data_IF_008612864461
#
_entry.id   IF_008612864461
#
_cell.length_a   1.000
_cell.length_b   1.000
_cell.length_c   1.000
_cell.angle_alpha   90.00
_cell.angle_beta   90.00
_cell.angle_gamma   90.00
#
_symmetry.space_group_name_H-M   'P 1'
#
loop_
_entity.id
_entity.type
_entity.pdbx_description
1 polymer ?
#
# COMPACT_ATOMS: atom_id res chain seq x y z
N UNK A 1 22.60 -30.19 30.31
CA UNK A 1 21.51 -29.24 30.40
C UNK A 1 22.25 -27.81 30.66
N UNK A 2 22.26 -27.59 29.27
CA UNK A 2 21.99 -26.09 29.45
C UNK A 2 20.62 -25.86 29.50
N UNK A 3 20.79 -24.52 30.58
CA UNK A 3 19.29 -23.83 30.88
C UNK A 3 19.50 -22.56 30.26
N UNK A 4 18.42 -22.34 29.13
CA UNK A 4 18.80 -21.14 28.27
C UNK A 4 17.71 -20.25 28.82
N UNK A 5 18.10 -19.02 29.64
CA UNK A 5 17.71 -17.91 30.61
C UNK A 5 17.27 -17.10 29.18
N UNK A 6 16.06 -17.55 28.42
CA UNK A 6 15.66 -16.32 27.91
C UNK A 6 15.31 -15.21 28.29
N UNK A 7 15.68 -13.95 27.95
CA UNK A 7 16.40 -12.90 28.04
C UNK A 7 14.79 -12.19 28.26
N UNK A 8 14.34 -12.01 29.12
CA UNK A 8 12.92 -10.93 29.36
C UNK A 8 12.82 -9.71 29.25
N UNK A 9 12.44 -9.28 27.51
CA UNK A 9 12.42 -8.01 27.52
C UNK A 9 10.80 -7.27 28.50
N UNK A 10 10.93 -6.35 28.11
CA UNK A 10 9.39 -5.96 28.64
C UNK A 10 7.98 -6.90 28.58
N UNK A 11 7.58 -6.87 29.90
CA UNK A 11 6.44 -7.48 29.26
C UNK A 11 5.01 -6.98 29.12
N UNK A 12 4.37 -7.39 27.83
CA UNK A 12 3.04 -6.79 27.18
C UNK A 12 2.05 -6.77 28.45
N UNK A 13 1.58 -4.94 27.85
CA UNK A 13 0.35 -4.85 29.16
C UNK A 13 -0.76 -5.40 29.30
N UNK A 14 -0.88 -6.39 28.27
CA UNK A 14 -2.12 -6.85 27.90
C UNK A 14 -1.53 -8.62 27.51
N UNK A 15 -2.18 -9.55 28.06
CA UNK A 15 -1.93 -10.87 27.80
C UNK A 15 -2.20 -11.19 26.31
N UNK A 16 -1.18 -11.98 25.23
CA UNK A 16 -2.19 -11.99 23.62
C UNK A 16 -2.90 -12.74 23.37
N UNK A 17 -3.82 -13.98 24.36
CA UNK A 17 -4.73 -14.42 24.43
C UNK A 17 -6.39 -13.65 24.51
N UNK A 18 -5.58 -12.84 25.42
CA UNK A 18 -7.03 -11.79 25.81
C UNK A 18 -7.53 -10.91 24.59
N UNK A 19 -6.37 -10.76 23.85
CA UNK A 19 -6.68 -9.44 22.93
C UNK A 19 -7.31 -10.20 21.91
N UNK A 20 -6.84 -11.70 21.24
CA UNK A 20 -7.41 -12.56 20.39
C UNK A 20 -8.94 -12.89 20.71
N UNK A 21 -8.89 -13.19 22.19
CA UNK A 21 -10.57 -13.71 22.63
C UNK A 21 -11.43 -12.05 22.40
N UNK A 22 -10.96 -11.06 22.22
CA UNK A 22 -12.03 -9.73 22.17
C UNK A 22 -11.85 -9.45 20.59
N UNK A 23 -11.08 -10.08 19.86
CA UNK A 23 -11.03 -10.28 18.08
C UNK A 23 -12.14 -11.16 17.67
N UNK A 24 -12.29 -12.32 18.30
CA UNK A 24 -13.08 -13.53 18.49
C UNK A 24 -14.46 -13.04 18.34
N UNK A 25 -14.64 -12.01 19.74
CA UNK A 25 -16.37 -11.54 20.04
C UNK A 25 -16.69 -10.89 19.07
N UNK A 26 -15.91 -10.35 18.24
CA UNK A 26 -16.46 -9.00 16.98
C UNK A 26 -15.86 -9.23 16.01
N UNK A 27 -15.65 -10.63 15.35
CA UNK A 27 -15.01 -11.19 14.09
C UNK A 27 -15.78 -10.72 13.00
N UNK A 28 -17.04 -10.73 12.77
CA UNK A 28 -18.03 -10.06 11.95
C UNK A 28 -17.94 -8.38 11.83
N UNK A 29 -17.35 -7.88 12.49
CA UNK A 29 -17.47 -6.66 12.70
C UNK A 29 -16.13 -5.88 12.16
N UNK A 30 -15.33 -6.84 12.69
CA UNK A 30 -13.68 -6.92 12.21
C UNK A 30 -13.52 -7.12 10.48
N UNK A 31 -14.05 -8.29 9.86
CA UNK A 31 -14.11 -8.51 8.91
C UNK A 31 -15.29 -8.78 8.29
N UNK A 32 -16.10 -8.28 7.21
CA UNK A 32 -16.78 -8.04 6.45
C UNK A 32 -17.07 -9.58 6.16
N UNK A 33 -18.23 -10.15 5.69
CA UNK A 33 -18.67 -11.36 4.97
C UNK A 33 -17.71 -12.09 3.48
N UNK A 34 -17.52 -10.15 2.88
CA UNK A 34 -16.03 -10.27 1.81
C UNK A 34 -14.84 -10.11 2.63
N UNK A 35 -14.86 -10.49 3.32
CA UNK A 35 -13.03 -10.59 3.77
C UNK A 35 -12.55 -9.08 3.61
N UNK A 36 -13.29 -7.98 4.07
CA UNK A 36 -12.59 -6.64 3.99
C UNK A 36 -12.68 -6.41 5.28
N UNK A 37 -11.35 -5.83 6.02
CA UNK A 37 -11.41 -5.34 7.51
C UNK A 37 -11.57 -3.80 7.27
N UNK A 38 -12.78 -3.83 8.87
CA UNK A 38 -12.79 -2.72 8.91
C UNK A 38 -11.92 -1.74 8.97
N UNK A 39 -12.05 -0.15 8.67
CA UNK A 39 -11.21 1.04 8.45
C UNK A 39 -10.88 1.37 9.89
N UNK A 40 -10.20 2.43 10.07
CA UNK A 40 -9.79 2.48 11.47
C UNK A 40 -10.67 3.41 12.05
N UNK A 41 -11.65 4.41 11.44
CA UNK A 41 -12.35 4.89 11.63
C UNK A 41 -13.65 4.12 12.24
N UNK A 42 -13.51 2.90 11.53
CA UNK A 42 -15.07 2.40 12.48
C UNK A 42 -15.06 2.17 14.09
N UNK A 43 -16.20 2.13 14.43
CA UNK A 43 -16.30 2.39 15.88
C UNK A 43 -15.95 1.04 16.99
N UNK A 44 -15.72 0.26 15.69
CA UNK A 44 -15.28 -1.48 16.38
C UNK A 44 -14.54 -1.71 16.65
N UNK A 45 -13.15 -0.73 16.90
CA UNK A 45 -11.95 -0.23 17.02
C UNK A 45 -11.85 0.32 18.04
N UNK A 46 -12.96 1.28 18.42
CA UNK A 46 -13.40 1.89 19.74
C UNK A 46 -13.57 0.86 21.11
N UNK A 47 -14.51 0.38 20.47
CA UNK A 47 -15.27 -0.86 21.27
C UNK A 47 -14.33 -1.73 21.99
N UNK A 48 -13.51 -2.09 20.80
CA UNK A 48 -11.95 -3.06 20.87
C UNK A 48 -11.17 -2.78 22.10
N UNK A 49 -11.35 -1.23 22.44
CA UNK A 49 -10.29 -0.50 23.36
C UNK A 49 -11.13 -0.65 24.47
N UNK A 50 -12.74 -0.58 24.65
CA UNK A 50 -13.02 -0.29 25.52
C UNK A 50 -13.12 -1.80 26.54
N UNK A 51 -13.22 -2.91 25.46
CA UNK A 51 -13.33 -4.34 26.08
C UNK A 51 -11.99 -4.95 27.02
N UNK A 52 -10.91 -3.87 26.53
CA UNK A 52 -9.68 -4.31 26.86
C UNK A 52 -9.35 -3.45 27.79
N UNK A 53 -10.56 -2.43 28.43
CA UNK A 53 -10.20 -1.64 29.67
C UNK A 53 -8.85 -0.21 29.46
N UNK A 54 -9.39 0.00 28.23
CA UNK A 54 -8.60 1.01 27.89
C UNK A 54 -6.97 0.68 27.49
N UNK A 55 -6.50 -0.59 28.10
CA UNK A 55 -5.00 -0.81 28.11
C UNK A 55 -4.09 -0.44 26.60
N UNK A 56 -5.07 -0.75 25.40
CA UNK A 56 -4.53 -0.29 24.42
C UNK A 56 -5.39 0.34 23.42
N UNK A 57 -4.95 1.48 22.89
CA UNK A 57 -5.88 2.55 22.43
C UNK A 57 -6.16 1.82 20.90
N UNK A 58 -6.98 2.35 20.47
CA UNK A 58 -7.78 2.10 19.01
C UNK A 58 -7.22 1.59 17.88
N UNK A 59 -6.23 2.80 17.50
CA UNK A 59 -5.40 2.81 16.19
C UNK A 59 -4.31 1.48 16.48
N UNK A 60 -3.74 1.45 18.06
CA UNK A 60 -2.73 0.69 17.97
C UNK A 60 -3.21 -1.28 17.85
N UNK A 61 -4.88 -1.42 18.16
CA UNK A 61 -5.77 -2.61 17.86
C UNK A 61 -5.41 -3.10 15.97
N UNK A 62 -6.22 -1.65 15.79
CA UNK A 62 -6.55 -1.91 14.12
C UNK A 62 -4.70 -1.88 13.64
N UNK A 63 -3.40 -1.42 13.78
CA UNK A 63 -2.17 -1.50 13.36
C UNK A 63 -1.64 -3.36 13.53
N UNK A 64 -1.97 -3.21 14.75
CA UNK A 64 -1.62 -4.96 15.26
C UNK A 64 -2.29 -5.68 14.73
N UNK A 65 -3.61 -5.62 14.68
CA UNK A 65 -4.38 -6.62 13.78
C UNK A 65 -3.96 -6.45 12.63
N UNK A 66 -3.96 -4.95 11.37
CA UNK A 66 -3.88 -5.03 10.12
C UNK A 66 -2.26 -5.53 9.87
N UNK A 67 -1.31 -5.31 10.57
CA UNK A 67 0.25 -6.38 10.61
C UNK A 67 0.36 -7.10 10.78
N UNK A 68 -0.96 -7.96 10.72
CA UNK A 68 -1.35 -9.48 11.22
C UNK A 68 -0.14 -10.12 12.61
N UNK A 69 0.22 -9.32 13.28
CA UNK A 69 0.96 -9.45 14.73
C UNK A 69 0.43 -10.35 15.35
N UNK A 70 1.09 -11.64 15.84
CA UNK A 70 0.90 -12.85 16.58
C UNK A 70 -0.33 -13.60 15.59
N UNK A 71 -0.30 -13.17 14.29
CA UNK A 71 -1.13 -14.51 13.16
C UNK A 71 -2.78 -14.61 13.66
N UNK A 72 -2.87 -12.81 13.89
CA UNK A 72 -4.33 -12.84 14.73
C UNK A 72 -5.52 -12.70 13.81
N UNK A 73 -4.75 -11.64 12.29
CA UNK A 73 -5.56 -11.44 11.48
C UNK A 73 -5.89 -13.04 10.57
N UNK A 74 -5.01 -13.22 10.13
CA UNK A 74 -4.50 -14.77 9.88
C UNK A 74 -5.82 -15.85 10.10
N UNK A 75 -5.44 -16.22 11.94
CA UNK A 75 -5.93 -16.92 12.36
C UNK A 75 -7.75 -16.24 12.52
N UNK A 76 -7.99 -15.22 12.60
CA UNK A 76 -9.78 -14.87 12.08
C UNK A 76 -10.56 -15.37 11.05
N UNK A 77 -9.37 -15.21 10.20
CA UNK A 77 -10.08 -15.42 8.87
C UNK A 77 -10.21 -16.61 8.56
N UNK A 78 -8.93 -17.59 8.89
CA UNK A 78 -9.42 -19.08 8.68
C UNK A 78 -10.93 -19.01 9.66
N UNK A 79 -11.03 -18.76 10.72
CA UNK A 79 -11.72 -18.82 11.82
C UNK A 79 -13.46 -18.91 11.13
N UNK A 80 -13.29 -17.81 9.90
CA UNK A 80 -14.32 -17.09 9.29
C UNK A 80 -14.62 -17.70 7.69
N UNK A 81 -13.77 -18.98 7.57
CA UNK A 81 -12.92 -20.07 6.38
C UNK A 81 -13.26 -19.07 5.27
N UNK A 82 -12.85 -17.89 5.42
CA UNK A 82 -12.41 -17.21 4.21
C UNK A 82 -10.96 -16.96 3.29
N UNK A 83 -10.35 -18.22 3.69
CA UNK A 83 -9.05 -18.46 3.26
C UNK A 83 -8.87 -18.50 1.36
N UNK A 84 -9.99 -18.96 0.79
CA UNK A 84 -9.52 -18.51 -0.46
C UNK A 84 -9.56 -17.47 -1.04
N UNK A 85 -11.00 -16.50 -0.20
CA UNK A 85 -10.71 -14.87 -0.30
C UNK A 85 -9.39 -14.52 -0.51
N UNK A 86 -8.56 -14.63 0.92
CA UNK A 86 -7.29 -13.89 0.75
C UNK A 86 -6.09 -14.41 0.22
N UNK A 87 -5.99 -15.72 -0.21
CA UNK A 87 -4.78 -15.67 -1.25
C UNK A 87 -4.95 -15.35 -2.64
N UNK A 88 -6.06 -14.92 -2.67
CA UNK A 88 -6.08 -13.79 -4.27
C UNK A 88 -5.75 -12.49 -3.93
N UNK A 89 -5.82 -11.93 -2.53
CA UNK A 89 -5.25 -10.77 -2.26
C UNK A 89 -3.89 -10.57 -1.66
N UNK A 90 -3.14 -11.47 -1.78
CA UNK A 90 -1.27 -11.45 -1.11
C UNK A 90 -0.30 -11.91 -1.92
N UNK A 91 -0.88 -12.06 -3.35
CA UNK A 91 0.12 -11.85 -4.67
C UNK A 91 -0.42 -10.25 -5.52
N UNK A 92 -0.50 -8.98 -5.30
CA UNK A 92 0.78 -8.60 -5.96
C UNK A 92 1.39 -7.47 -5.69
N UNK A 93 2.77 -7.77 -4.83
CA UNK A 93 2.95 -6.12 -4.95
C UNK A 93 3.74 -5.44 -6.23
N UNK A 94 2.73 -5.53 -6.80
CA UNK A 94 3.39 -5.11 -7.97
C UNK A 94 3.65 -3.68 -8.20
N UNK A 95 5.00 -3.64 -8.03
CA UNK A 95 5.90 -2.85 -8.65
C UNK A 95 7.17 -3.35 -8.25
N UNK A 96 7.12 -4.44 -8.74
CA UNK A 96 8.43 -4.81 -9.40
C UNK A 96 8.76 -4.80 -10.70
N UNK A 97 9.81 -4.35 -11.42
CA UNK A 97 9.96 -4.32 -12.60
C UNK A 97 10.65 -5.79 -13.44
N UNK A 98 9.91 -6.23 -14.30
CA UNK A 98 10.25 -7.64 -14.89
C UNK A 98 9.25 -7.07 -16.09
N UNK A 99 9.67 -6.71 -17.18
CA UNK A 99 9.78 -7.07 -18.54
C UNK A 99 8.97 -8.60 -19.48
N UNK A 100 7.73 -8.65 -19.06
CA UNK A 100 7.16 -10.12 -19.49
C UNK A 100 6.17 -9.93 -20.02
N UNK A 101 5.82 -9.65 -21.10
CA UNK A 101 4.50 -9.54 -21.94
C UNK A 101 4.09 -10.87 -21.60
N UNK A 102 3.08 -10.88 -20.68
CA UNK A 102 1.59 -11.89 -20.48
C UNK A 102 0.38 -11.28 -20.97
N UNK A 103 0.15 -11.65 -22.34
CA UNK A 103 -1.07 -11.32 -22.60
C UNK A 103 -1.69 -12.34 -22.21
N UNK A 104 -2.51 -12.46 -21.12
CA UNK A 104 -3.68 -13.53 -20.52
C UNK A 104 -4.86 -12.57 -20.44
N UNK A 105 -5.56 -13.02 -21.23
CA UNK A 105 -7.46 -12.60 -21.11
C UNK A 105 -7.35 -13.61 -19.74
N UNK A 106 -8.28 -13.33 -18.49
CA UNK A 106 -8.65 -14.05 -17.66
C UNK A 106 -9.53 -13.38 -17.08
N UNK A 107 -11.01 -13.82 -16.65
CA UNK A 107 -12.05 -13.64 -16.27
C UNK A 107 -11.89 -12.87 -14.72
N UNK A 108 -12.53 -11.59 -14.67
CA UNK A 108 -12.64 -10.78 -13.96
C UNK A 108 -13.91 -10.67 -13.05
N UNK A 109 -13.36 -11.52 -12.02
CA UNK A 109 -14.32 -10.83 -11.12
C UNK A 109 -13.65 -9.21 -10.60
N UNK A 110 -14.34 -8.53 -11.38
CA UNK A 110 -13.67 -7.18 -11.30
C UNK A 110 -13.46 -6.44 -9.90
N UNK A 111 -11.87 -5.84 -9.50
CA UNK A 111 -12.10 -4.64 -8.97
C UNK A 111 -12.23 -3.35 -9.67
N UNK A 112 -12.98 -3.15 -9.60
CA UNK A 112 -13.52 -1.61 -9.74
C UNK A 112 -12.15 -0.72 -10.28
N UNK A 113 -11.73 -0.71 -11.36
CA UNK A 113 -10.55 -0.12 -11.61
C UNK A 113 -11.30 1.30 -12.08
N UNK A 114 -11.42 2.70 -11.01
CA UNK A 114 -11.74 3.81 -11.44
C UNK A 114 -10.71 4.39 -12.11
N UNK A 115 -10.78 4.73 -13.38
CA UNK A 115 -9.66 5.32 -14.07
C UNK A 115 -9.80 7.33 -13.35
N UNK A 116 -9.02 7.52 -13.51
CA UNK A 116 -9.13 8.97 -13.26
C UNK A 116 -7.75 9.96 -14.48
N UNK A 117 -8.47 11.21 -15.07
CA UNK A 117 -7.81 12.30 -16.01
C UNK A 117 -7.59 13.31 -14.85
N UNK A 118 -6.03 13.31 -14.86
CA UNK A 118 -5.75 14.71 -14.22
C UNK A 118 -5.04 15.44 -15.61
N UNK A 119 -5.24 16.54 -15.85
CA UNK A 119 -4.45 17.72 -16.81
C UNK A 119 -3.63 18.52 -15.67
N UNK A 120 -2.08 18.32 -15.99
CA UNK A 120 -0.88 19.11 -15.54
C UNK A 120 -0.54 20.14 -16.61
N UNK A 121 -1.14 21.35 -16.27
CA UNK A 121 -0.64 22.98 -16.80
C UNK A 121 0.79 22.35 -17.26
N UNK A 122 1.09 23.08 -18.26
CA UNK A 122 2.58 23.05 -19.20
C UNK A 122 3.53 23.88 -17.77
N UNK A 123 3.49 24.99 -17.09
CA UNK A 123 3.95 25.43 -16.52
C UNK A 123 3.83 25.41 -15.12
N UNK A 124 3.34 24.17 -14.99
CA UNK A 124 3.64 23.26 -13.64
C UNK A 124 4.39 22.30 -13.56
N UNK A 125 4.10 21.50 -14.71
CA UNK A 125 5.47 20.42 -15.78
C UNK A 125 6.90 20.69 -15.58
N UNK A 126 7.23 22.50 -15.67
CA UNK A 126 8.27 22.40 -16.03
C UNK A 126 9.01 22.13 -14.54
N UNK A 127 8.73 22.55 -13.61
CA UNK A 127 8.87 22.01 -12.26
C UNK A 127 9.35 20.39 -11.84
N UNK A 128 8.53 19.92 -12.58
CA UNK A 128 8.50 18.12 -12.13
C UNK A 128 9.00 17.67 -13.50
N UNK A 129 9.86 18.59 -14.26
CA UNK A 129 10.40 17.94 -15.84
C UNK A 129 11.47 16.99 -14.83
N UNK A 130 11.81 16.03 -15.97
CA UNK A 130 12.47 14.97 -15.74
C UNK A 130 14.28 15.69 -15.64
N UNK A 131 14.77 15.43 -14.87
CA UNK A 131 16.27 15.26 -14.51
C UNK A 131 17.09 14.10 -14.79
N UNK A 132 18.03 14.49 -15.91
CA UNK A 132 19.25 13.27 -15.79
C UNK A 132 20.27 13.48 -15.04
N UNK A 133 20.42 12.27 -13.85
CA UNK A 133 21.46 11.98 -13.00
C UNK A 133 22.47 10.59 -13.53
N UNK A 134 23.11 10.38 -13.52
CA UNK A 134 24.71 9.56 -13.64
C UNK A 134 25.28 9.11 -12.37
N UNK A 135 24.98 7.81 -12.30
CA UNK A 135 25.40 6.73 -11.33
C UNK A 135 26.78 6.07 -11.88
N UNK A 136 27.93 5.76 -10.69
CA UNK A 136 28.88 4.85 -11.13
C UNK A 136 28.34 3.68 -10.77
N UNK A 137 28.50 2.72 -11.98
CA UNK A 137 28.63 1.28 -11.66
C UNK A 137 29.67 0.83 -11.11
N UNK A 138 29.49 -0.13 -10.32
CA UNK A 138 30.87 -1.47 -9.59
C UNK A 138 32.19 -1.50 -10.91
N UNK A 139 31.37 -1.63 -11.77
CA UNK A 139 32.97 -1.91 -12.62
C UNK A 139 32.99 -0.41 -13.56
N UNK A 140 32.93 0.38 -13.04
CA UNK A 140 33.42 2.23 -13.38
C UNK A 140 33.39 2.59 -14.54
N UNK A 141 31.88 2.17 -15.05
CA UNK A 141 31.17 2.79 -15.67
C UNK A 141 29.86 3.55 -15.42
N UNK A 142 30.06 4.57 -16.15
CA UNK A 142 28.87 5.57 -15.63
C UNK A 142 27.40 5.29 -17.02
N UNK A 143 26.32 5.47 -15.68
CA UNK A 143 25.31 4.72 -16.91
C UNK A 143 24.25 6.00 -16.31
N UNK A 144 23.60 6.65 -16.77
CA UNK A 144 22.48 8.25 -16.74
C UNK A 144 20.96 7.52 -16.84
N UNK A 145 20.20 8.31 -15.77
CA UNK A 145 19.33 7.35 -15.80
C UNK A 145 18.14 9.11 -16.16
N UNK A 146 16.81 9.52 -16.38
CA UNK A 146 16.40 10.33 -16.04
C UNK A 146 15.22 10.03 -15.02
N UNK A 147 15.17 10.99 -14.21
CA UNK A 147 14.21 10.60 -12.85
C UNK A 147 13.69 12.37 -12.41
N UNK A 148 12.40 11.65 -11.98
CA UNK A 148 11.53 13.08 -11.53
C UNK A 148 12.27 13.66 -10.14
N UNK A 149 12.41 14.58 -10.52
CA UNK A 149 12.66 15.49 -8.96
C UNK A 149 11.27 15.14 -8.07
N UNK A 150 12.84 14.20 -6.89
CA UNK A 150 12.07 13.41 -5.30
C UNK A 150 11.10 14.87 -4.55
N UNK A 151 10.52 14.56 -3.99
CA UNK A 151 9.87 15.78 -3.18
C UNK A 151 8.98 16.29 -4.27
N UNK A 152 9.21 17.16 -5.19
CA UNK A 152 8.90 18.13 -6.28
C UNK A 152 7.67 17.15 -6.63
N UNK A 153 7.79 15.88 -7.83
CA UNK A 153 6.71 15.59 -8.17
C UNK A 153 6.23 14.87 -7.66
N UNK A 154 5.74 14.47 -6.43
CA UNK A 154 5.27 13.60 -5.86
C UNK A 154 3.81 14.35 -5.49
N UNK A 155 4.26 16.01 -4.70
CA UNK A 155 3.42 16.68 -4.57
C UNK A 155 2.44 17.22 -5.48
N UNK A 156 3.16 17.59 -6.39
CA UNK A 156 2.45 18.40 -7.43
C UNK A 156 1.69 17.36 -8.37
N UNK A 157 1.92 16.18 -8.14
CA UNK A 157 0.91 14.84 -8.96
C UNK A 157 -0.81 15.27 -7.83
N UNK A 158 -0.40 14.57 -6.31
CA UNK A 158 -1.20 14.78 -5.10
C UNK A 158 -2.24 15.94 -4.94
N UNK A 159 -1.14 16.87 -5.02
CA UNK A 159 -1.80 18.08 -4.74
C UNK A 159 -3.32 18.18 -5.83
N UNK A 160 -2.67 18.11 -7.54
CA UNK A 160 -3.45 18.05 -8.46
C UNK A 160 -4.67 17.34 -8.76
N UNK A 161 -4.49 15.93 -8.48
CA UNK A 161 -5.47 14.64 -8.05
C UNK A 161 -5.97 14.56 -6.78
N UNK A 162 -5.69 15.06 -6.08
CA UNK A 162 -7.07 15.46 -4.76
C UNK A 162 -8.00 16.80 -5.07
N UNK A 163 -6.94 17.64 -5.69
CA UNK A 163 -7.68 19.32 -5.94
C UNK A 163 -8.80 18.50 -6.42
N UNK A 164 -8.28 17.80 -7.92
CA UNK A 164 -9.46 17.43 -8.69
C UNK A 164 -10.74 16.48 -8.30
N UNK A 165 -9.83 15.41 -7.76
CA UNK A 165 -10.81 14.19 -7.58
C UNK A 165 -11.63 14.34 -6.35
N UNK A 166 -11.37 15.06 -5.14
CA UNK A 166 -11.52 15.34 -3.84
C UNK A 166 -11.22 13.61 -3.37
N UNK A 167 -10.35 13.26 -3.14
CA UNK A 167 -10.16 11.70 -2.38
C UNK A 167 -10.28 11.48 -1.33
N UNK A 168 -10.90 11.02 -0.29
CA UNK A 168 -10.41 11.70 1.07
C UNK A 168 -9.04 10.24 1.64
N UNK A 169 -8.19 10.03 0.53
CA UNK A 169 -7.27 8.74 0.44
C UNK A 169 -5.49 9.16 0.86
N UNK A 170 -4.44 8.99 1.70
CA UNK A 170 -3.36 9.81 1.64
C UNK A 170 -2.27 8.48 1.33
N UNK A 171 -1.93 8.81 -0.54
CA UNK A 171 -1.44 8.00 -1.28
C UNK A 171 0.27 8.64 -0.82
N UNK A 172 1.07 7.63 -0.38
CA UNK A 172 2.72 7.60 -0.25
C UNK A 172 2.69 6.81 -1.83
N UNK A 173 3.51 7.77 -2.85
CA UNK A 173 4.28 7.45 -4.02
C UNK A 173 5.45 6.32 -3.95
N UNK A 174 5.71 5.50 -4.08
CA UNK A 174 7.03 4.69 -4.42
C UNK A 174 7.53 4.48 -5.13
N UNK A 175 7.44 4.80 -6.62
CA UNK A 175 8.56 4.84 -7.48
C UNK A 175 7.75 5.27 -8.49
N UNK A 176 8.66 6.13 -9.36
CA UNK A 176 8.88 7.30 -10.59
C UNK A 176 9.14 6.45 -11.75
N UNK A 177 9.23 6.16 -12.40
CA UNK A 177 9.91 5.85 -14.36
C UNK A 177 9.62 6.83 -15.39
N UNK A 178 10.65 7.21 -15.64
CA UNK A 178 10.78 7.95 -16.88
C UNK A 178 11.23 7.05 -18.30
N UNK A 179 11.16 7.25 -19.18
CA UNK A 179 11.79 6.03 -20.15
C UNK A 179 11.30 7.16 -21.26
N UNK A 180 12.68 7.52 -21.99
CA UNK A 180 13.18 8.24 -23.26
C UNK A 180 12.23 7.20 -24.41
N UNK A 181 12.71 6.40 -24.58
CA UNK A 181 12.75 5.25 -25.59
C UNK A 181 11.21 4.56 -25.44
N UNK A 182 10.15 4.34 -26.37
CA UNK A 182 8.88 3.93 -26.57
C UNK A 182 9.30 2.69 -27.28
N UNK A 183 10.36 2.11 -27.52
CA UNK A 183 10.92 0.61 -27.74
C UNK A 183 10.84 0.05 -26.99
N UNK A 184 11.42 0.64 -24.89
CA UNK A 184 11.94 -0.28 -23.89
C UNK A 184 10.72 0.01 -23.18
N UNK A 185 9.52 0.53 -23.24
CA UNK A 185 8.72 1.28 -22.16
C UNK A 185 7.74 1.69 -23.08
N UNK A 186 6.62 1.16 -22.60
CA UNK A 186 5.07 1.97 -23.31
C UNK A 186 4.58 3.13 -22.80
N UNK A 187 5.09 3.76 -21.66
CA UNK A 187 4.36 5.46 -21.01
C UNK A 187 6.02 5.68 -20.77
N UNK A 188 5.88 6.92 -21.20
CA UNK A 188 7.38 7.96 -21.07
C UNK A 188 7.07 8.59 -19.62
N UNK A 189 5.99 8.68 -18.70
CA UNK A 189 6.34 8.91 -17.30
C UNK A 189 5.22 7.21 -16.60
N UNK A 190 5.86 6.68 -15.72
CA UNK A 190 4.91 5.76 -14.85
C UNK A 190 5.32 5.65 -13.53
N UNK A 191 4.14 5.39 -12.90
CA UNK A 191 4.13 6.18 -11.34
C UNK A 191 3.27 5.19 -10.62
N UNK A 192 3.80 4.62 -9.40
CA UNK A 192 3.15 3.63 -8.31
C UNK A 192 3.00 4.33 -7.11
N UNK A 193 1.54 4.32 -6.00
CA UNK A 193 1.23 4.89 -4.91
C UNK A 193 0.47 4.19 -4.40
N UNK A 194 0.50 3.55 -2.75
CA UNK A 194 -0.39 3.39 -2.27
C UNK A 194 -1.09 3.92 -1.05
N UNK A 195 -2.37 3.96 -0.69
CA UNK A 195 -2.90 4.57 0.43
C UNK A 195 -2.55 4.15 1.61
N UNK A 196 -2.00 5.03 2.93
CA UNK A 196 -1.64 4.81 3.86
C UNK A 196 -3.04 4.11 4.38
N UNK A 197 -3.91 5.07 4.40
CA UNK A 197 -5.28 4.38 5.51
C UNK A 197 -5.86 3.04 5.24
N UNK A 198 -6.04 2.83 4.02
CA UNK A 198 -7.07 2.47 3.72
C UNK A 198 -6.88 1.12 2.55
N UNK A 199 -5.31 1.23 1.94
CA UNK A 199 -4.12 0.23 1.30
C UNK A 199 -4.25 -0.17 -0.10
N UNK A 200 -5.75 1.00 -0.68
CA UNK A 200 -5.91 1.17 -2.10
C UNK A 200 -4.54 1.49 -2.98
N UNK A 201 -4.58 0.80 -3.85
CA UNK A 201 -3.26 1.03 -4.74
C UNK A 201 -3.38 1.88 -6.13
N UNK A 202 -2.84 2.95 -6.93
CA UNK A 202 -3.04 3.86 -8.16
C UNK A 202 -1.80 3.66 -8.20
N UNK A 203 -2.21 3.27 -10.28
CA UNK A 203 -1.08 3.71 -11.05
C UNK A 203 -1.41 4.81 -11.66
N UNK A 204 -0.76 5.57 -12.17
CA UNK A 204 -0.48 6.51 -13.16
C UNK A 204 0.56 6.64 -14.24
N UNK A 205 0.51 7.07 -15.49
CA UNK A 205 1.05 6.95 -16.09
C UNK A 205 0.99 8.16 -17.38
N UNK A 206 2.12 8.70 -18.21
CA UNK A 206 1.46 9.66 -19.38
C UNK A 206 2.56 8.75 -20.67
N UNK A 207 1.73 8.67 -21.45
CA UNK A 207 2.43 8.06 -22.73
C UNK A 207 3.43 8.69 -23.89
N UNK A 208 3.26 10.37 -23.75
CA UNK A 208 3.83 11.28 -24.36
C UNK A 208 4.67 12.32 -23.38
N UNK A 209 5.74 12.64 -23.48
CA UNK A 209 6.49 14.01 -23.20
C UNK A 209 5.17 15.19 -23.22
N UNK A 210 4.45 16.02 -22.05
CA UNK A 210 3.65 17.40 -22.20
C UNK A 210 4.70 18.10 -22.73
N UNK A 211 4.12 18.91 -23.80
CA UNK A 211 4.25 20.00 -24.94
C UNK A 211 4.03 21.30 -24.49
#
# INVERSE_FOLDING_TARGET
>A
MFNDAVRKGRKPRVDKNLIFEAFVKRKHEIINEQGLISPVSSNVWKVLSEDLNYKLPSNSLYIMFYEDRHEWKSRLIKLLGLEDHVKNLIEVDQCSSSDTELSLESNKDEFIKKLFKINIHFNVFTQIKPTTVTYKDKKSRYRSYDILPSGIWTDTINDIFLKEHKLPCNFIYKRGKVSRDSRNSEHYIWFCAKCKDCGSEMEGWSDTEPK
#
